data_IF_035182970400
#
_entry.id   IF_035182970400
#
_cell.length_a   1.000
_cell.length_b   1.000
_cell.length_c   1.000
_cell.angle_alpha   90.00
_cell.angle_beta   90.00
_cell.angle_gamma   90.00
#
_symmetry.space_group_name_H-M   'P 1'
#
loop_
_entity.id
_entity.type
_entity.pdbx_description
1 polymer ?
#
# COMPACT_ATOMS: atom_id res chain seq x y z
N UNK A 1 -17.50 -12.95 -50.66
CA UNK A 1 -17.64 -13.39 -49.21
C UNK A 1 -16.03 -12.97 -48.17
N UNK A 2 -14.90 -13.35 -48.99
CA UNK A 2 -13.88 -13.14 -47.95
C UNK A 2 -13.27 -11.69 -47.45
N UNK A 3 -13.49 -10.27 -48.65
CA UNK A 3 -13.22 -9.23 -48.89
C UNK A 3 -14.11 -8.37 -47.51
N UNK A 4 -15.57 -9.40 -47.14
CA UNK A 4 -16.37 -9.03 -46.32
C UNK A 4 -15.82 -9.43 -44.46
N UNK A 5 -15.13 -10.25 -44.84
CA UNK A 5 -14.12 -11.08 -43.51
C UNK A 5 -13.24 -9.94 -43.25
N UNK A 6 -12.66 -10.04 -43.78
CA UNK A 6 -11.19 -8.90 -44.19
C UNK A 6 -11.58 -7.40 -43.70
N UNK A 7 -12.75 -6.95 -44.34
CA UNK A 7 -12.92 -5.35 -43.42
C UNK A 7 -13.10 -5.46 -42.26
N UNK A 8 -14.35 -6.38 -42.09
CA UNK A 8 -14.92 -6.75 -40.45
C UNK A 8 -13.24 -7.23 -39.40
N UNK A 9 -12.50 -7.64 -40.02
CA UNK A 9 -11.12 -8.16 -39.42
C UNK A 9 -10.39 -6.81 -38.91
N UNK A 10 -10.24 -6.24 -39.90
CA UNK A 10 -9.53 -4.59 -40.18
C UNK A 10 -9.98 -3.83 -38.78
N UNK A 11 -11.76 -3.71 -38.72
CA UNK A 11 -12.49 -2.93 -38.37
C UNK A 11 -12.17 -3.18 -36.25
N UNK A 12 -12.12 -4.45 -36.37
CA UNK A 12 -11.95 -4.82 -34.74
C UNK A 12 -10.91 -5.18 -34.33
N UNK A 13 -9.50 -5.16 -35.36
CA UNK A 13 -8.08 -4.36 -34.80
C UNK A 13 -8.10 -3.17 -34.58
N UNK A 14 -8.65 -2.22 -35.07
CA UNK A 14 -8.70 -0.86 -34.86
C UNK A 14 -9.54 -0.26 -33.51
N UNK A 15 -10.70 -1.20 -33.29
CA UNK A 15 -11.18 -1.03 -31.94
C UNK A 15 -10.23 -1.50 -30.71
N UNK A 16 -9.66 -2.70 -31.23
CA UNK A 16 -8.67 -3.18 -30.22
C UNK A 16 -7.63 -2.10 -30.26
N UNK A 17 -6.73 -1.48 -30.89
CA UNK A 17 -5.98 -0.60 -30.72
C UNK A 17 -6.00 0.65 -29.84
N UNK A 18 -7.36 1.08 -30.60
CA UNK A 18 -7.69 2.40 -29.72
C UNK A 18 -8.26 2.18 -28.65
N UNK A 19 -8.94 1.21 -27.60
CA UNK A 19 -9.05 0.38 -26.59
C UNK A 19 -7.14 0.12 -25.75
N UNK A 20 -6.44 -0.47 -26.30
CA UNK A 20 -4.95 -0.48 -25.91
C UNK A 20 -4.34 0.99 -25.58
N UNK A 21 -4.56 1.73 -26.91
CA UNK A 21 -4.01 3.44 -26.54
C UNK A 21 -4.54 4.15 -25.59
N UNK A 22 -6.01 3.97 -25.50
CA UNK A 22 -6.94 4.72 -24.60
C UNK A 22 -6.28 4.24 -22.73
N UNK A 23 -6.11 3.04 -22.42
CA UNK A 23 -5.78 2.47 -21.78
C UNK A 23 -4.35 2.84 -21.27
N UNK A 24 -3.32 2.94 -22.01
CA UNK A 24 -2.21 3.15 -21.79
C UNK A 24 -1.73 4.95 -21.39
N UNK A 25 -3.24 5.89 -22.17
CA UNK A 25 -3.05 7.25 -22.08
C UNK A 25 -3.49 7.58 -20.68
N UNK A 26 -5.06 6.27 -20.03
CA UNK A 26 -5.37 6.48 -18.82
C UNK A 26 -4.06 6.26 -18.00
N UNK A 27 -3.19 5.34 -17.61
CA UNK A 27 -1.88 4.85 -16.83
C UNK A 27 -1.44 6.44 -16.92
N UNK A 28 -0.89 6.95 -17.92
CA UNK A 28 -0.12 7.88 -18.09
C UNK A 28 -0.97 9.30 -17.69
N UNK A 29 -1.79 9.25 -17.94
CA UNK A 29 -2.39 10.56 -17.34
C UNK A 29 -2.55 11.00 -15.99
N UNK A 30 -2.55 9.73 -15.47
CA UNK A 30 -3.06 9.58 -13.76
C UNK A 30 -1.38 9.86 -13.32
N UNK A 31 -0.39 9.69 -13.74
CA UNK A 31 1.17 9.91 -13.12
C UNK A 31 1.62 11.29 -13.21
N UNK A 32 0.92 11.86 -14.13
CA UNK A 32 1.54 13.14 -14.84
C UNK A 32 0.81 14.21 -14.23
N UNK A 33 -0.89 13.89 -13.72
CA UNK A 33 -1.71 14.62 -12.94
C UNK A 33 -1.56 14.91 -11.66
N UNK A 34 -0.55 13.35 -10.98
CA UNK A 34 -0.22 13.50 -9.53
C UNK A 34 0.60 14.40 -8.91
N UNK A 35 1.72 14.32 -10.23
CA UNK A 35 2.94 14.74 -10.26
C UNK A 35 3.25 16.79 -10.01
N UNK A 36 1.76 17.05 -11.19
CA UNK A 36 1.31 18.52 -10.80
C UNK A 36 0.59 18.43 -9.54
N UNK A 37 -0.17 17.60 -8.83
CA UNK A 37 -1.17 18.00 -8.24
C UNK A 37 0.35 17.65 -6.95
N UNK A 38 0.98 17.64 -6.65
CA UNK A 38 2.32 17.61 -5.44
C UNK A 38 2.77 18.57 -5.51
N UNK A 39 3.28 19.67 -6.66
CA UNK A 39 3.92 20.78 -7.02
C UNK A 39 3.26 22.21 -6.27
N UNK A 40 1.50 21.37 -6.07
CA UNK A 40 0.65 22.59 -5.83
C UNK A 40 -0.05 22.46 -4.08
N UNK A 41 0.56 21.58 -3.25
CA UNK A 41 0.60 21.04 -1.77
C UNK A 41 0.79 22.32 -1.42
N UNK A 42 0.11 22.78 -0.35
CA UNK A 42 0.19 24.39 0.58
C UNK A 42 0.36 23.79 1.62
N UNK A 43 -0.52 22.99 2.05
CA UNK A 43 -0.64 22.42 3.32
C UNK A 43 -0.58 21.03 3.16
N UNK A 44 0.63 20.46 4.07
CA UNK A 44 0.45 18.68 4.00
C UNK A 44 0.45 18.36 5.49
N UNK A 45 -0.12 17.61 5.65
CA UNK A 45 -0.80 17.71 7.34
C UNK A 45 0.08 15.56 7.58
N UNK A 46 0.60 15.48 8.71
CA UNK A 46 1.37 14.13 9.11
C UNK A 46 -0.25 14.04 10.00
N UNK A 47 -0.91 12.34 9.21
CA UNK A 47 -2.30 11.81 9.95
C UNK A 47 -2.15 10.61 10.11
N UNK A 48 -1.82 10.12 11.52
CA UNK A 48 -1.67 8.77 11.70
C UNK A 48 -3.08 7.71 11.72
N UNK A 49 -3.07 7.60 10.42
CA UNK A 49 -4.20 6.05 10.55
C UNK A 49 -5.69 6.43 10.33
N UNK A 50 -6.15 7.31 9.70
CA UNK A 50 -7.96 7.62 9.44
C UNK A 50 -8.69 6.28 10.13
N UNK A 51 -8.22 5.14 10.15
CA UNK A 51 -9.23 4.25 10.65
C UNK A 51 -9.36 4.31 12.16
N UNK A 52 -8.19 4.29 13.12
CA UNK A 52 -8.17 3.89 14.14
C UNK A 52 -9.49 4.52 14.67
N UNK A 53 -10.01 6.09 14.88
CA UNK A 53 -10.78 6.41 15.04
C UNK A 53 -11.46 5.72 16.19
N UNK A 54 -12.16 4.28 15.79
CA UNK A 54 -12.60 3.57 16.69
C UNK A 54 -11.98 2.95 18.17
N UNK A 55 -10.78 3.69 18.54
CA UNK A 55 -9.89 3.39 19.65
C UNK A 55 -10.14 4.73 20.49
N UNK A 56 -10.42 5.44 20.14
CA UNK A 56 -11.07 7.22 20.87
C UNK A 56 -12.43 7.75 20.63
N UNK A 57 -12.87 6.92 19.74
CA UNK A 57 -14.20 6.92 19.58
C UNK A 57 -14.47 8.24 18.33
N UNK A 58 -13.85 8.50 17.53
CA UNK A 58 -13.96 9.37 16.45
C UNK A 58 -13.87 8.70 15.51
N UNK A 59 -15.08 9.68 15.21
CA UNK A 59 -15.75 9.18 13.28
C UNK A 59 -15.07 9.92 12.14
N UNK A 60 -15.06 9.14 11.05
CA UNK A 60 -14.69 9.36 9.84
C UNK A 60 -15.22 11.05 9.64
N UNK A 61 -16.43 11.36 9.86
CA UNK A 61 -16.81 12.49 9.52
C UNK A 61 -16.10 13.48 10.02
N UNK A 62 -15.69 13.06 11.74
CA UNK A 62 -14.41 14.03 12.23
C UNK A 62 -13.35 14.64 11.75
N UNK A 63 -12.62 13.14 11.14
CA UNK A 63 -11.38 13.14 10.50
C UNK A 63 -11.36 14.03 9.26
N UNK A 64 -12.55 14.09 8.74
CA UNK A 64 -13.04 14.92 7.32
C UNK A 64 -13.03 16.49 7.94
N UNK A 65 -13.66 16.80 8.83
CA UNK A 65 -13.72 17.74 9.45
C UNK A 65 -12.40 18.79 9.64
N UNK A 66 -11.64 17.84 10.35
CA UNK A 66 -10.18 18.36 10.93
C UNK A 66 -9.57 18.35 9.45
N UNK A 67 -9.34 17.67 8.70
CA UNK A 67 -9.01 18.07 7.35
C UNK A 67 -9.14 19.47 6.44
N UNK A 68 -10.52 19.42 6.54
CA UNK A 68 -11.17 21.07 5.99
C UNK A 68 -10.48 21.85 6.89
N UNK A 69 -10.96 21.95 8.41
CA UNK A 69 -9.98 23.04 9.21
C UNK A 69 -8.80 23.69 9.02
N UNK A 70 -7.96 22.36 8.81
CA UNK A 70 -6.71 22.75 8.21
C UNK A 70 -6.42 23.26 6.96
N UNK A 71 -7.39 22.78 6.51
CA UNK A 71 -7.01 23.28 4.60
C UNK A 71 -6.15 22.23 4.20
N UNK A 72 -6.33 21.04 4.39
CA UNK A 72 -5.25 19.67 3.90
C UNK A 72 -5.14 19.54 2.74
N UNK A 73 -3.87 19.74 2.18
CA UNK A 73 -4.06 19.59 0.83
C UNK A 73 -3.43 17.92 0.32
N UNK A 74 -2.88 17.43 1.71
CA UNK A 74 -1.99 16.48 1.20
C UNK A 74 -2.14 16.00 2.70
N UNK A 75 -2.60 14.21 2.61
CA UNK A 75 -2.16 13.69 3.75
C UNK A 75 -1.45 12.71 3.59
N UNK A 76 -0.02 12.69 4.75
CA UNK A 76 1.10 12.07 4.69
C UNK A 76 0.77 10.63 6.15
N UNK A 77 1.11 9.68 5.36
CA UNK A 77 0.79 8.69 6.52
C UNK A 77 -0.82 8.35 7.07
N UNK A 78 -1.58 9.05 6.16
CA UNK A 78 -2.85 8.25 6.37
C UNK A 78 -3.39 6.82 6.96
N UNK A 79 -2.36 6.16 6.21
CA UNK A 79 -2.39 5.08 6.80
C UNK A 79 -1.37 3.82 6.78
N UNK A 80 -0.52 3.30 7.49
CA UNK A 80 0.53 2.78 7.80
C UNK A 80 0.71 1.22 8.03
N UNK A 81 0.44 0.32 7.59
CA UNK A 81 0.64 -0.97 8.33
C UNK A 81 2.21 -1.18 8.44
N UNK A 82 2.46 -1.97 9.34
CA UNK A 82 3.35 -3.38 9.66
C UNK A 82 4.03 -4.28 9.69
N UNK A 83 2.40 -4.43 8.85
CA UNK A 83 2.63 -6.34 8.32
C UNK A 83 1.46 -6.25 7.67
N UNK A 84 1.20 -7.01 6.74
CA UNK A 84 -0.04 -7.53 5.77
C UNK A 84 -1.19 -7.45 6.47
N UNK A 85 -2.23 -6.74 6.18
CA UNK A 85 -3.49 -6.39 6.68
C UNK A 85 -4.67 -7.25 5.86
N UNK A 86 -5.53 -8.20 6.65
CA UNK A 86 -6.44 -9.00 5.88
C UNK A 86 -7.86 -7.89 5.37
N UNK A 87 -8.04 -8.37 3.91
CA UNK A 87 -9.11 -7.84 3.08
C UNK A 87 -10.23 -7.34 4.37
N UNK A 88 -10.89 -8.22 4.76
CA UNK A 88 -11.99 -8.00 6.07
C UNK A 88 -11.43 -8.48 7.28
N UNK A 89 -11.41 -8.20 8.42
CA UNK A 89 -11.35 -8.24 9.84
C UNK A 89 -11.90 -9.81 9.98
N UNK A 90 -13.07 -9.87 9.13
CA UNK A 90 -13.08 -11.81 9.59
C UNK A 90 -12.48 -12.53 8.82
N UNK A 91 -11.43 -12.36 8.28
CA UNK A 91 -10.62 -13.32 7.36
C UNK A 91 -9.30 -13.36 8.95
N UNK A 92 -9.39 -13.22 9.49
CA UNK A 92 -8.81 -13.29 10.87
C UNK A 92 -9.06 -14.06 11.82
N UNK A 93 -8.46 -15.41 11.39
CA UNK A 93 -9.49 -16.61 12.62
C UNK A 93 -9.16 -16.06 14.42
N UNK A 94 -8.43 -15.39 15.01
CA UNK A 94 -8.23 -14.46 15.99
C UNK A 94 -7.88 -12.61 15.83
N UNK A 95 -8.17 -12.17 16.97
CA UNK A 95 -8.26 -10.78 16.27
C UNK A 95 -8.92 -10.14 15.76
N UNK A 96 -9.68 -10.80 15.10
CA UNK A 96 -11.04 -10.06 14.15
C UNK A 96 -12.27 -8.70 14.82
N UNK A 97 -11.92 -9.08 16.22
CA UNK A 97 -12.38 -8.01 17.35
C UNK A 97 -11.86 -6.47 16.89
N UNK A 98 -10.36 -7.17 17.32
CA UNK A 98 -9.21 -5.77 17.43
C UNK A 98 -9.13 -5.04 16.50
N UNK A 99 -9.10 -5.87 15.31
CA UNK A 99 -8.51 -5.74 13.83
C UNK A 99 -10.24 -4.35 13.30
N UNK A 100 -11.71 -5.03 13.77
CA UNK A 100 -12.27 -3.83 13.83
C UNK A 100 -12.64 -2.43 14.78
N UNK A 101 -11.98 -2.72 16.14
CA UNK A 101 -11.43 -1.23 16.78
C UNK A 101 -10.41 -0.66 16.10
N UNK A 102 -9.47 -0.99 15.99
CA UNK A 102 -8.56 -0.46 15.08
C UNK A 102 -8.73 -0.14 13.61
N UNK A 103 -9.83 -0.20 13.34
CA UNK A 103 -10.01 -0.21 11.35
C UNK A 103 -8.94 -0.63 10.52
N UNK A 104 -8.08 -1.97 10.82
CA UNK A 104 -7.00 -2.15 9.92
C UNK A 104 -7.08 -3.51 9.23
N UNK A 105 -8.42 -3.38 8.33
CA UNK A 105 -8.32 -3.60 7.29
C UNK A 105 -8.22 -3.45 6.25
N UNK A 106 -7.88 -4.15 4.77
CA UNK A 106 -8.20 -3.39 3.40
C UNK A 106 -9.62 -2.36 3.26
N UNK A 107 -10.73 -3.35 3.86
CA UNK A 107 -11.93 -3.24 3.34
C UNK A 107 -12.34 -1.50 4.48
N UNK A 108 -11.55 -1.61 5.43
CA UNK A 108 -11.87 -0.31 6.46
C UNK A 108 -11.06 1.29 5.70
N UNK A 109 -9.71 0.55 5.13
CA UNK A 109 -8.99 1.55 4.31
C UNK A 109 -9.96 2.18 3.37
N UNK A 110 -10.37 1.19 2.42
CA UNK A 110 -11.43 1.67 0.80
C UNK A 110 -12.67 2.57 1.23
N UNK A 111 -13.45 2.31 2.63
CA UNK A 111 -14.38 2.87 3.18
C UNK A 111 -13.95 4.34 3.43
N UNK A 112 -12.87 4.38 4.24
CA UNK A 112 -12.13 6.05 4.84
C UNK A 112 -11.79 6.69 3.79
N UNK A 113 -11.14 6.14 2.53
CA UNK A 113 -10.41 7.18 1.35
C UNK A 113 -11.63 7.64 0.41
N UNK A 114 -12.51 6.26 0.71
CA UNK A 114 -13.92 6.72 -0.51
C UNK A 114 -15.09 7.99 0.15
N UNK A 115 -14.97 7.78 1.91
CA UNK A 115 -15.57 9.41 2.64
C UNK A 115 -14.78 10.46 2.58
N UNK A 116 -13.40 10.32 2.23
CA UNK A 116 -12.69 11.49 2.49
C UNK A 116 -12.65 12.02 0.78
N UNK A 117 -12.39 11.31 0.20
CA UNK A 117 -12.73 11.69 -1.51
C UNK A 117 -13.84 12.56 -2.23
N UNK A 118 -15.24 11.61 -1.44
CA UNK A 118 -16.27 12.25 -1.79
C UNK A 118 -16.34 13.65 -1.10
N UNK A 119 -16.20 14.09 -0.02
CA UNK A 119 -16.03 15.26 0.54
C UNK A 119 -14.70 16.12 0.13
N UNK A 120 -14.00 15.40 -0.73
CA UNK A 120 -12.15 16.52 -0.78
C UNK A 120 -11.82 15.59 -1.75
N UNK A 121 -12.37 15.62 -2.86
CA UNK A 121 -11.88 15.20 -4.13
C UNK A 121 -10.43 15.39 -4.40
N UNK A 122 -10.32 16.68 -4.00
CA UNK A 122 -8.80 16.70 -4.85
C UNK A 122 -7.47 16.58 -3.76
N UNK A 123 -7.75 15.87 -2.64
CA UNK A 123 -7.07 15.94 -1.40
C UNK A 123 -5.84 14.67 -1.83
N UNK A 124 -4.42 15.08 -1.91
CA UNK A 124 -3.78 13.75 -2.00
C UNK A 124 -3.77 12.81 -0.61
N UNK A 125 -3.84 11.69 -0.53
CA UNK A 125 -4.22 10.38 0.25
C UNK A 125 -2.65 9.79 0.20
N UNK A 126 -1.40 9.55 1.17
CA UNK A 126 -0.60 9.17 1.14
C UNK A 126 -0.75 8.14 2.15
N UNK A 127 -0.97 6.77 1.93
CA UNK A 127 -0.86 5.73 2.88
C UNK A 127 0.55 4.96 2.12
N UNK A 128 1.21 3.77 3.32
CA UNK A 128 2.36 2.74 3.04
C UNK A 128 1.96 1.63 3.85
N UNK A 129 3.04 1.00 3.33
CA UNK A 129 2.75 -0.14 4.11
C UNK A 129 4.51 -0.63 4.55
N UNK A 130 4.72 -0.69 5.33
CA UNK A 130 6.21 -0.49 5.90
C UNK A 130 7.36 -1.90 5.26
N UNK A 131 7.92 -1.93 4.34
CA UNK A 131 8.75 -3.06 3.90
C UNK A 131 9.85 -3.21 4.13
N UNK A 132 10.36 -2.61 5.55
CA UNK A 132 11.79 -2.63 6.15
C UNK A 132 12.14 -4.15 6.56
N UNK A 133 10.94 -5.04 6.45
CA UNK A 133 11.54 -6.44 7.13
C UNK A 133 10.25 -7.00 6.44
N UNK A 134 10.43 -8.25 5.36
CA UNK A 134 9.52 -8.80 4.56
C UNK A 134 9.91 -10.13 5.65
N UNK A 135 8.62 -11.25 6.24
CA UNK A 135 8.48 -12.12 6.97
C UNK A 135 8.59 -13.26 6.20
N UNK A 136 9.25 -14.29 6.24
CA UNK A 136 8.99 -15.36 4.68
C UNK A 136 7.70 -16.10 5.09
N UNK A 137 7.05 -16.31 5.95
CA UNK A 137 5.04 -16.15 6.01
C UNK A 137 4.82 -15.74 4.46
N UNK A 138 5.25 -14.26 4.32
CA UNK A 138 4.80 -13.27 3.76
C UNK A 138 5.47 -13.63 2.32
N UNK A 139 6.34 -14.00 1.94
CA UNK A 139 6.81 -14.50 0.48
C UNK A 139 6.39 -16.06 0.05
N UNK A 140 5.71 -17.00 0.61
CA UNK A 140 5.20 -18.24 0.39
C UNK A 140 4.11 -17.92 0.15
N UNK A 141 3.42 -19.14 -0.49
CA UNK A 141 2.26 -19.56 -1.26
C UNK A 141 1.27 -19.41 0.18
N UNK A 142 1.10 -20.35 0.99
CA UNK A 142 0.85 -20.25 2.45
C UNK A 142 1.38 -19.40 3.65
N UNK A 143 0.45 -18.53 4.43
CA UNK A 143 0.76 -17.80 5.95
C UNK A 143 0.81 -18.82 7.16
N UNK A 144 0.71 -19.92 6.60
CA UNK A 144 0.24 -20.77 8.09
C UNK A 144 1.80 -21.92 7.79
N UNK A 145 1.96 -22.80 6.97
CA UNK A 145 3.32 -23.17 6.12
C UNK A 145 4.54 -22.99 5.68
N UNK A 146 5.15 -22.47 6.44
CA UNK A 146 6.98 -22.26 6.12
C UNK A 146 7.40 -23.46 5.11
N UNK A 147 7.46 -22.89 3.92
CA UNK A 147 8.05 -24.07 2.97
C UNK A 147 9.91 -23.71 3.18
N UNK A 148 10.63 -23.92 3.11
CA UNK A 148 12.22 -23.94 2.62
C UNK A 148 12.78 -23.06 2.03
N UNK A 149 11.60 -22.72 0.48
CA UNK A 149 12.25 -21.98 -0.44
C UNK A 149 11.79 -20.44 0.17
N UNK A 150 10.40 -20.39 1.28
CA UNK A 150 10.00 -19.06 1.44
C UNK A 150 10.87 -17.97 2.03
N UNK A 151 12.17 -18.49 2.65
CA UNK A 151 13.27 -17.80 3.07
C UNK A 151 13.80 -16.90 1.97
N UNK A 152 14.44 -17.98 0.99
CA UNK A 152 15.31 -17.35 0.07
C UNK A 152 14.44 -16.53 -0.48
N UNK A 153 13.22 -16.60 -1.25
CA UNK A 153 12.60 -15.82 -1.82
C UNK A 153 12.15 -14.37 -1.13
N UNK A 154 11.79 -14.45 0.15
CA UNK A 154 11.82 -13.35 1.37
C UNK A 154 13.24 -12.69 0.92
N UNK A 155 14.36 -13.06 1.38
CA UNK A 155 16.01 -12.42 1.03
C UNK A 155 15.84 -11.82 -0.37
N UNK A 156 15.05 -12.09 -1.14
CA UNK A 156 15.49 -11.54 -2.41
C UNK A 156 14.59 -10.36 -2.62
N UNK A 157 13.12 -10.82 -2.16
CA UNK A 157 12.34 -9.51 -2.14
C UNK A 157 13.10 -8.25 -0.97
N UNK A 158 13.54 -8.74 -0.03
CA UNK A 158 14.14 -7.64 1.06
C UNK A 158 14.48 -6.66 0.85
N UNK A 159 14.10 -5.21 1.65
CA UNK A 159 14.84 -3.86 0.80
C UNK A 159 16.23 -3.83 0.94
N UNK A 160 17.24 -3.64 -0.26
CA UNK A 160 18.19 -3.44 -0.27
C UNK A 160 18.86 -1.68 -0.55
N UNK A 161 18.94 -1.26 0.46
CA UNK A 161 19.21 0.35 0.22
C UNK A 161 20.33 0.38 -0.63
N UNK A 162 21.38 -0.26 -0.88
CA UNK A 162 23.27 -0.21 -1.82
C UNK A 162 22.09 -0.12 -3.00
N UNK A 163 21.18 -0.51 -3.76
CA UNK A 163 20.57 -0.24 -5.15
C UNK A 163 19.98 1.05 -5.63
N UNK A 164 20.06 2.06 -4.19
CA UNK A 164 20.24 3.89 -4.31
C UNK A 164 21.15 4.12 -4.15
N UNK A 165 22.59 3.72 -3.58
CA UNK A 165 23.58 4.50 -3.33
C UNK A 165 23.51 4.75 -1.59
N UNK A 166 22.78 3.89 -0.97
CA UNK A 166 23.10 4.02 0.34
C UNK A 166 23.88 3.14 1.05
N UNK A 167 24.92 3.90 2.32
CA UNK A 167 25.52 3.38 2.52
C UNK A 167 25.50 2.18 3.89
N UNK A 168 24.29 1.44 3.51
CA UNK A 168 23.66 0.43 4.93
C UNK A 168 23.29 -0.98 3.67
N UNK A 169 24.29 -1.89 4.11
CA UNK A 169 24.10 -3.43 3.52
C UNK A 169 22.36 -4.01 3.93
N UNK A 170 21.93 -4.98 2.38
CA UNK A 170 20.95 -5.65 2.58
C UNK A 170 21.03 -6.28 4.32
N UNK A 171 21.79 -6.82 4.48
CA UNK A 171 22.10 -7.96 5.50
C UNK A 171 21.58 -6.85 7.10
N UNK A 172 22.34 -5.56 7.22
CA UNK A 172 22.41 -5.36 8.18
C UNK A 172 21.02 -4.30 8.59
N UNK A 173 20.32 -3.83 7.35
CA UNK A 173 19.10 -3.63 7.94
C UNK A 173 17.97 -4.60 8.03
N UNK A 174 18.36 -5.62 7.10
CA UNK A 174 17.34 -6.55 7.64
C UNK A 174 17.47 -7.29 9.18
N UNK A 175 19.04 -7.46 9.31
CA UNK A 175 19.27 -7.68 10.85
C UNK A 175 18.99 -7.15 11.74
N UNK A 176 19.14 -5.38 11.64
CA UNK A 176 18.63 -4.44 12.77
C UNK A 176 16.75 -4.63 12.76
N UNK A 177 16.41 -4.57 11.88
CA UNK A 177 14.86 -5.06 11.91
C UNK A 177 14.20 -6.21 12.75
N UNK A 178 15.12 -7.06 12.36
CA UNK A 178 14.59 -8.76 13.22
C UNK A 178 15.20 -8.45 14.22
N UNK A 179 15.94 -8.21 14.99
CA UNK A 179 16.35 -7.52 16.81
C UNK A 179 15.14 -6.43 17.07
N UNK A 180 15.03 -5.80 16.60
CA UNK A 180 13.85 -4.76 16.68
C UNK A 180 12.38 -5.48 17.13
N UNK A 181 12.54 -6.50 16.00
CA UNK A 181 11.27 -6.78 16.38
C UNK A 181 11.11 -8.32 17.40
N UNK A 182 12.29 -8.73 17.69
CA UNK A 182 12.02 -10.01 18.65
C UNK A 182 12.49 -10.85 17.84
N UNK A 183 12.55 -11.31 16.21
CA UNK A 183 12.74 -12.22 15.35
C UNK A 183 13.88 -12.79 15.72
N UNK A 184 14.67 -12.15 16.29
CA UNK A 184 16.18 -12.64 16.51
C UNK A 184 16.72 -12.44 18.10
N UNK A 185 16.69 -13.37 19.02
CA UNK A 185 17.42 -13.27 20.50
C UNK A 185 18.64 -12.91 20.01
N UNK A 186 18.95 -11.46 21.08
CA UNK A 186 19.73 -10.40 21.25
C UNK A 186 21.22 -10.94 21.03
N UNK A 187 21.07 -12.31 21.63
CA UNK A 187 22.68 -13.23 21.53
C UNK A 187 22.95 -14.02 20.20
N UNK A 188 21.88 -14.25 18.99
CA UNK A 188 22.58 -15.12 17.67
C UNK A 188 22.78 -13.85 16.72
N UNK A 189 24.33 -12.65 16.99
CA UNK A 189 24.95 -12.35 15.74
C UNK A 189 26.65 -12.72 16.25
N UNK A 190 27.38 -13.53 15.05
CA UNK A 190 28.29 -14.36 15.15
C UNK A 190 27.88 -15.21 14.90
N UNK A 191 27.20 -16.09 13.62
CA UNK A 191 28.38 -16.78 12.87
C UNK A 191 28.55 -16.37 11.68
N UNK A 192 29.83 -16.71 11.22
CA UNK A 192 30.35 -15.78 9.72
C UNK A 192 29.74 -16.76 9.43
#
# INVERSE_FOLDING_TARGET
MKNKILVAAIMVLILACRLMVWQYFQENHNSGSILNNLSEVKVAIQYRYVTDGGVINRSLDQVIKIFKELKADFIFQGWMTQKPCPDKCSDLLQDAEKCEVFGKSYGHLRKAISGIKKELPDIIFCGGTQAEFLYPEEAGKSHLILEPEDRDRAWEMALNPEKWGIEVSRKDIQCFWAKRWGSVGRKRALSK
#
